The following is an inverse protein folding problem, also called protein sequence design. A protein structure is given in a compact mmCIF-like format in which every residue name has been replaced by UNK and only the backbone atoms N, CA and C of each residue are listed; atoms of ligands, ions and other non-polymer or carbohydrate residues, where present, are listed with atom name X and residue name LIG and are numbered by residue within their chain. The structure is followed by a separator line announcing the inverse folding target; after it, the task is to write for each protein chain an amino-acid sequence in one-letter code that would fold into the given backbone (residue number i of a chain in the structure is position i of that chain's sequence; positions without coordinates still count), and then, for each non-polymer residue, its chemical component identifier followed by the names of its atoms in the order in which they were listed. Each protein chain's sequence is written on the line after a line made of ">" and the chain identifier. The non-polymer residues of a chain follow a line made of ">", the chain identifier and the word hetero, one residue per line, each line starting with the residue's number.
data_IF_384148175390
#
_entry.id   IF_384148175390
#
_cell.length_a   1.000
_cell.length_b   1.000
_cell.length_c   1.000
_cell.angle_alpha   90.00
_cell.angle_beta   90.00
_cell.angle_gamma   90.00
#
_symmetry.space_group_name_H-M   'P 1'
#
loop_
_entity.id
_entity.type
_entity.pdbx_description
1 polymer ?
#
# COMPACT_ATOMS: atom_id res chain seq x y z
N UNK A 1 27.17 2.27 -20.23
CA UNK A 1 27.92 2.78 -18.84
C UNK A 1 27.90 4.29 -19.16
N UNK A 2 27.58 4.88 -18.22
CA UNK A 2 27.61 6.67 -17.74
C UNK A 2 29.35 6.80 -17.82
N UNK A 3 29.82 8.28 -18.42
CA UNK A 3 31.11 8.65 -17.95
C UNK A 3 30.93 9.82 -17.52
N UNK A 4 31.94 9.70 -16.12
CA UNK A 4 32.29 11.00 -15.38
C UNK A 4 33.31 11.47 -15.98
N UNK A 5 33.16 12.91 -15.97
CA UNK A 5 34.92 13.53 -15.84
C UNK A 5 35.33 13.82 -14.91
N UNK A 6 36.87 13.55 -14.78
CA UNK A 6 37.31 13.64 -13.87
C UNK A 6 38.61 15.22 -14.04
N UNK A 7 39.64 15.20 -12.96
CA UNK A 7 40.55 16.15 -13.03
C UNK A 7 41.45 15.75 -14.83
N UNK A 8 40.94 16.92 -15.42
CA UNK A 8 42.09 17.32 -17.24
C UNK A 8 41.77 16.45 -18.04
N UNK A 9 40.33 16.61 -18.35
CA UNK A 9 39.42 16.37 -19.47
C UNK A 9 39.50 14.47 -19.89
N UNK A 10 39.85 14.01 -18.75
CA UNK A 10 39.71 12.64 -18.76
C UNK A 10 38.43 12.11 -18.44
N UNK A 11 38.22 10.68 -18.63
CA UNK A 11 36.80 10.45 -18.21
C UNK A 11 36.92 9.30 -17.49
N UNK A 12 35.90 8.53 -16.51
CA UNK A 12 36.32 7.21 -16.05
C UNK A 12 34.81 6.99 -16.06
N UNK A 13 34.89 5.66 -15.61
CA UNK A 13 33.30 5.04 -15.03
C UNK A 13 32.73 5.63 -14.14
N UNK A 14 30.99 6.23 -13.87
CA UNK A 14 30.41 6.69 -12.61
C UNK A 14 31.15 6.08 -11.73
N UNK A 15 31.03 4.83 -11.20
CA UNK A 15 31.13 4.13 -10.28
C UNK A 15 32.69 4.24 -9.41
N UNK A 16 34.03 4.04 -10.66
CA UNK A 16 35.62 4.62 -10.21
C UNK A 16 35.86 6.28 -10.46
N UNK A 17 35.09 6.86 -10.53
CA UNK A 17 35.12 8.31 -10.35
C UNK A 17 34.08 8.39 -8.96
N UNK A 18 33.75 7.74 -8.86
CA UNK A 18 33.33 7.95 -6.90
C UNK A 18 31.96 8.58 -7.04
N UNK A 19 31.11 8.07 -8.02
CA UNK A 19 29.71 9.07 -8.60
C UNK A 19 28.95 7.50 -8.25
N UNK A 20 27.82 7.80 -7.21
CA UNK A 20 26.59 7.06 -7.43
C UNK A 20 25.02 6.98 -7.58
N UNK A 21 24.51 6.59 -8.31
CA UNK A 21 23.45 7.12 -9.06
C UNK A 21 22.16 6.34 -7.78
N UNK A 22 20.87 6.85 -7.21
CA UNK A 22 20.19 6.18 -6.48
C UNK A 22 19.02 7.51 -6.16
N UNK A 23 18.05 6.90 -5.88
CA UNK A 23 16.73 7.44 -5.00
C UNK A 23 16.85 8.40 -4.15
N UNK A 24 16.38 9.99 -4.12
CA UNK A 24 16.57 10.71 -2.72
C UNK A 24 15.63 10.78 -1.90
N UNK A 25 15.84 10.76 -0.95
CA UNK A 25 15.16 10.16 0.48
C UNK A 25 15.18 11.28 1.73
N UNK A 26 14.12 12.88 1.21
CA UNK A 26 14.82 13.51 2.36
C UNK A 26 14.13 13.58 3.72
N UNK A 27 14.62 13.79 4.46
CA UNK A 27 14.07 13.50 6.04
C UNK A 27 13.98 14.58 7.06
N UNK A 28 13.15 15.13 7.02
CA UNK A 28 12.38 16.21 7.55
C UNK A 28 12.81 17.48 7.30
N UNK A 29 13.13 17.68 6.08
CA UNK A 29 13.95 18.54 5.66
C UNK A 29 15.25 19.25 5.90
N UNK A 30 15.92 18.23 6.46
CA UNK A 30 17.20 18.66 7.19
C UNK A 30 18.56 17.88 6.65
N UNK A 31 18.47 16.59 6.19
CA UNK A 31 19.45 15.96 5.48
C UNK A 31 18.72 14.86 4.65
N UNK A 32 19.05 14.04 4.19
CA UNK A 32 18.81 13.36 2.83
C UNK A 32 19.72 11.60 2.79
N UNK A 33 19.06 11.01 2.40
CA UNK A 33 20.26 9.83 2.18
C UNK A 33 19.70 9.80 0.49
N UNK A 34 20.65 9.34 -0.29
CA UNK A 34 20.26 8.53 -1.80
C UNK A 34 20.51 6.97 -1.53
N UNK A 35 19.55 6.30 -1.70
CA UNK A 35 20.13 5.03 -1.70
C UNK A 35 19.77 4.77 -3.25
N UNK A 36 20.56 3.41 -3.18
CA UNK A 36 20.34 2.10 -4.34
C UNK A 36 20.72 0.59 -3.49
N UNK A 37 21.02 -0.21 -4.46
CA UNK A 37 20.68 -1.62 -4.39
C UNK A 37 21.33 -2.17 -3.13
N UNK A 38 23.03 -1.24 -3.30
CA UNK A 38 23.33 -2.00 -2.16
C UNK A 38 24.40 -0.90 -1.61
N UNK A 39 23.90 0.34 -1.71
CA UNK A 39 24.52 1.73 -1.04
C UNK A 39 23.04 2.23 -0.24
N UNK A 40 23.79 3.36 0.24
CA UNK A 40 22.81 4.35 1.53
C UNK A 40 24.31 5.32 1.48
N UNK A 41 24.02 6.64 1.16
CA UNK A 41 24.75 7.79 0.78
C UNK A 41 23.98 8.82 1.78
N UNK A 42 24.65 8.80 2.59
CA UNK A 42 24.43 10.57 3.80
C UNK A 42 24.53 12.16 2.91
N UNK A 43 23.19 12.73 2.47
CA UNK A 43 23.52 14.23 1.65
C UNK A 43 23.32 15.29 2.75
N UNK A 44 23.54 16.24 3.07
CA UNK A 44 23.42 17.29 4.40
C UNK A 44 22.87 18.20 3.33
N UNK A 45 21.40 18.95 3.66
CA UNK A 45 20.70 19.77 2.93
C UNK A 45 21.56 21.04 2.30
N UNK A 46 22.62 21.09 2.38
CA UNK A 46 23.75 22.10 1.30
C UNK A 46 23.93 21.84 0.55
N UNK A 47 23.70 20.22 0.25
CA UNK A 47 24.15 19.60 -1.53
C UNK A 47 22.91 19.27 -1.63
N UNK A 48 22.12 19.42 -1.49
CA UNK A 48 21.03 19.12 -2.74
C UNK A 48 20.97 19.49 -3.30
N UNK A 49 21.41 20.74 -3.85
CA UNK A 49 21.08 21.65 -5.11
C UNK A 49 19.94 21.94 -5.46
N UNK A 50 19.82 21.26 -6.51
CA UNK A 50 17.93 21.17 -7.25
C UNK A 50 17.19 20.33 -6.73
N UNK A 51 18.32 19.63 -6.28
CA UNK A 51 16.88 17.55 -6.29
C UNK A 51 16.01 17.63 -5.02
N UNK A 52 14.95 17.05 -5.20
CA UNK A 52 13.86 17.07 -4.34
C UNK A 52 13.59 15.31 -3.97
N UNK A 53 12.46 15.40 -2.79
CA UNK A 53 12.52 14.16 -2.65
C UNK A 53 11.98 13.03 -3.73
N UNK A 54 12.04 11.95 -3.43
CA UNK A 54 11.80 10.88 -4.99
C UNK A 54 12.59 11.09 -6.09
N UNK A 55 13.56 12.14 -6.23
CA UNK A 55 14.34 12.55 -7.29
C UNK A 55 15.52 10.84 -7.49
N UNK A 56 15.50 10.56 -8.69
CA UNK A 56 16.67 9.86 -8.94
C UNK A 56 17.97 10.71 -9.41
N UNK A 57 18.85 11.15 -8.52
CA UNK A 57 20.02 11.86 -8.65
C UNK A 57 21.45 10.77 -8.65
N UNK A 58 22.30 11.87 -9.56
CA UNK A 58 23.66 10.92 -9.14
C UNK A 58 24.07 12.20 -8.28
N UNK A 59 25.27 11.30 -7.10
CA UNK A 59 25.55 11.33 -6.08
C UNK A 59 27.32 11.69 -6.02
N UNK A 60 28.07 12.70 -5.85
CA UNK A 60 29.26 12.16 -5.60
C UNK A 60 29.65 12.22 -4.35
N UNK A 61 30.58 10.96 -3.86
CA UNK A 61 31.06 10.41 -3.10
C UNK A 61 32.23 11.29 -2.00
N UNK A 62 32.05 12.77 -1.10
CA UNK A 62 33.41 13.50 -1.07
C UNK A 62 33.34 13.15 0.79
N UNK A 63 33.01 11.83 1.11
CA UNK A 63 33.59 11.60 2.39
C UNK A 63 33.68 9.78 2.97
N UNK A 64 34.41 8.96 2.66
CA UNK A 64 34.58 7.83 2.58
C UNK A 64 35.47 7.39 4.15
N UNK A 65 35.17 7.37 5.17
CA UNK A 65 35.54 6.66 5.97
C UNK A 65 35.25 6.04 6.33
N UNK A 66 35.81 4.58 6.72
CA UNK A 66 35.92 3.29 7.29
C UNK A 66 35.19 3.26 8.88
N UNK A 67 33.81 2.12 8.68
CA UNK A 67 33.24 2.35 9.96
C UNK A 67 32.33 3.56 10.24
N UNK A 68 32.05 4.73 9.13
CA UNK A 68 31.13 5.55 8.87
C UNK A 68 30.22 5.72 7.95
N UNK A 69 29.30 6.11 7.95
CA UNK A 69 28.27 5.92 6.62
C UNK A 69 28.91 7.16 5.57
N UNK A 70 29.04 6.60 4.33
CA UNK A 70 29.45 7.77 3.25
C UNK A 70 28.27 9.21 3.06
N UNK A 71 29.13 10.10 2.80
CA UNK A 71 28.54 11.50 2.83
C UNK A 71 28.73 12.07 1.59
N UNK A 72 28.02 12.73 0.48
CA UNK A 72 28.05 13.22 -0.87
C UNK A 72 27.22 13.94 -1.13
N UNK A 73 27.35 14.39 -2.36
CA UNK A 73 26.92 15.42 -2.95
C UNK A 73 25.98 15.48 -4.04
N UNK A 74 25.02 16.15 -4.34
CA UNK A 74 23.71 15.81 -5.47
C UNK A 74 24.36 16.08 -6.42
N UNK A 75 24.87 15.94 -7.53
CA UNK A 75 25.65 16.75 -8.79
C UNK A 75 24.72 16.71 -10.20
N UNK A 76 23.45 15.89 -9.84
CA UNK A 76 22.83 15.87 -11.32
C UNK A 76 21.60 15.15 -11.07
N UNK A 77 20.18 15.30 -11.38
CA UNK A 77 19.15 14.99 -11.11
C UNK A 77 19.19 14.47 -12.21
N UNK A 78 18.84 12.91 -12.55
CA UNK A 78 18.56 12.14 -13.56
C UNK A 78 17.29 12.36 -13.93
N UNK A 79 16.47 12.00 -13.40
CA UNK A 79 15.17 11.73 -13.18
C UNK A 79 13.94 13.08 -12.09
N UNK A 80 13.22 13.08 -12.66
CA UNK A 80 12.43 13.35 -11.38
C UNK A 80 11.14 12.49 -10.96
N UNK A 81 11.32 12.79 -9.59
CA UNK A 81 10.18 11.62 -9.19
C UNK A 81 9.11 12.52 -9.47
N UNK A 82 8.53 14.19 -9.15
CA UNK A 82 7.28 14.51 -9.27
C UNK A 82 7.85 16.09 -9.98
N UNK A 83 7.16 16.42 -10.80
CA UNK A 83 6.86 17.50 -11.33
C UNK A 83 5.93 18.86 -10.48
N UNK A 84 5.30 18.07 -9.69
CA UNK A 84 3.95 18.67 -8.82
C UNK A 84 4.56 18.68 -7.68
N UNK A 85 4.17 19.76 -6.44
CA UNK A 85 4.38 20.31 -5.72
C UNK A 85 3.06 20.58 -5.40
N UNK A 86 2.67 20.60 -3.75
CA UNK A 86 1.27 20.83 -3.00
C UNK A 86 1.93 22.10 -2.33
N UNK A 87 1.25 23.11 -2.14
CA UNK A 87 1.74 24.37 -1.17
C UNK A 87 0.57 25.31 -0.78
N UNK A 88 1.07 26.38 0.54
CA UNK A 88 -0.23 27.66 0.34
C UNK A 88 0.29 28.32 -0.35
N UNK A 89 -0.50 29.02 -1.19
CA UNK A 89 -0.39 30.56 -2.16
C UNK A 89 -0.92 31.75 -1.17
N UNK A 90 0.87 32.20 -1.66
CA UNK A 90 0.89 33.81 -0.88
C UNK A 90 0.93 34.57 -2.09
N UNK A 91 -0.30 35.32 -2.20
CA UNK A 91 -0.07 36.78 -3.40
C UNK A 91 0.55 37.89 -2.36
N UNK A 92 1.32 38.78 -3.71
CA UNK A 92 1.92 40.23 -3.60
C UNK A 92 1.20 40.62 -4.61
N UNK A 93 1.71 41.97 -4.82
CA UNK A 93 1.35 42.89 -6.00
C UNK A 93 0.98 42.25 -7.36
N UNK A 94 2.50 41.85 -7.85
CA UNK A 94 2.23 41.33 -9.19
C UNK A 94 2.98 40.46 -9.58
N UNK A 95 2.92 39.47 -8.76
CA UNK A 95 3.50 37.68 -8.92
C UNK A 95 2.71 37.19 -7.55
N UNK A 96 2.95 36.12 -6.89
CA UNK A 96 2.79 34.95 -6.37
C UNK A 96 3.55 34.10 -5.90
N UNK A 97 3.99 33.57 -4.59
CA UNK A 97 4.87 32.25 -3.96
C UNK A 97 3.91 30.98 -3.60
N UNK A 98 4.02 30.24 -4.24
CA UNK A 98 3.81 29.05 -3.17
C UNK A 98 5.21 28.33 -2.09
N UNK A 99 4.67 28.41 -0.77
CA UNK A 99 5.23 27.74 -0.03
C UNK A 99 4.81 26.06 -0.09
N UNK A 100 5.80 25.17 -0.12
CA UNK A 100 5.36 24.28 -0.11
C UNK A 100 5.40 23.10 1.42
N UNK A 101 4.19 22.73 1.48
CA UNK A 101 3.96 21.75 1.99
C UNK A 101 4.82 20.89 3.10
N UNK A 102 5.25 20.37 1.85
CA UNK A 102 6.68 19.32 2.25
C UNK A 102 7.58 19.66 1.74
N UNK A 103 8.90 18.29 1.80
CA UNK A 103 10.22 19.02 1.43
C UNK A 103 10.84 19.18 0.37
N UNK A 104 10.72 19.95 0.05
CA UNK A 104 10.78 21.00 -1.12
C UNK A 104 12.05 21.75 -0.79
N UNK A 105 12.27 22.62 0.08
CA UNK A 105 13.22 23.56 0.32
C UNK A 105 13.08 24.65 -0.07
N UNK A 106 11.98 25.32 -1.07
CA UNK A 106 12.79 26.29 -1.69
C UNK A 106 11.16 26.75 -1.53
N UNK A 107 9.88 28.53 -1.66
CA UNK A 107 9.52 28.72 -2.60
C UNK A 107 9.46 28.72 -4.24
N UNK A 108 8.35 28.43 -4.20
CA UNK A 108 8.40 28.66 -5.72
C UNK A 108 7.06 30.00 -6.81
N UNK A 109 8.03 30.45 -7.30
CA UNK A 109 7.61 31.83 -7.85
C UNK A 109 6.28 31.36 -8.64
N UNK A 110 5.68 32.14 -8.93
CA UNK A 110 4.10 32.19 -9.71
C UNK A 110 4.33 33.22 -10.39
N UNK A 111 4.20 33.44 -11.55
CA UNK A 111 4.17 34.48 -12.32
C UNK A 111 2.21 34.78 -12.42
N UNK A 112 2.31 36.46 -12.53
CA UNK A 112 1.37 37.52 -12.44
C UNK A 112 0.37 36.66 -13.06
N UNK A 113 0.57 36.02 -14.57
CA UNK A 113 -0.49 35.44 -15.06
C UNK A 113 -1.37 34.02 -15.10
N UNK A 114 -0.36 33.48 -13.75
CA UNK A 114 -0.91 32.33 -12.98
C UNK A 114 -1.81 32.49 -11.73
N UNK A 115 -1.27 33.44 -11.49
CA UNK A 115 -2.58 34.23 -9.98
C UNK A 115 -3.38 34.54 -10.04
N UNK A 116 -4.32 35.01 -11.80
CA UNK A 116 -5.44 35.85 -11.54
C UNK A 116 -6.20 35.65 -10.89
N UNK A 117 -7.13 34.44 -10.56
CA UNK A 117 -8.34 34.02 -10.27
C UNK A 117 -7.81 32.90 -9.02
N UNK A 118 -6.57 32.82 -8.40
CA UNK A 118 -5.94 31.89 -6.99
C UNK A 118 -6.45 33.16 -5.70
N UNK A 119 -7.10 32.47 -5.04
CA UNK A 119 -7.49 33.07 -3.72
C UNK A 119 -6.32 32.88 -3.11
N UNK A 120 -6.16 34.20 -2.13
CA UNK A 120 -4.62 33.81 -0.99
C UNK A 120 -4.67 32.77 -0.10
N UNK A 121 -3.72 32.53 0.61
CA UNK A 121 -3.47 31.48 1.51
C UNK A 121 -4.23 30.12 1.31
N UNK A 122 -5.02 29.83 -0.22
CA UNK A 122 -5.23 28.67 0.05
C UNK A 122 -4.36 27.72 -0.40
N UNK A 123 -4.66 26.05 -0.65
CA UNK A 123 -3.75 25.04 -0.70
C UNK A 123 -3.84 24.88 -2.59
N UNK A 124 -2.74 24.56 -3.20
CA UNK A 124 -2.56 24.49 -4.27
C UNK A 124 -1.87 23.63 -4.68
N UNK A 125 -2.11 22.95 -5.93
CA UNK A 125 -1.03 22.25 -6.52
C UNK A 125 -0.05 23.29 -7.80
N UNK A 126 0.99 23.13 -7.88
CA UNK A 126 1.88 23.56 -8.62
C UNK A 126 2.42 22.99 -9.71
N UNK A 127 2.53 23.07 -11.30
CA UNK A 127 3.27 22.47 -11.76
C UNK A 127 4.33 23.21 -11.88
N UNK A 128 6.06 22.46 -11.61
CA UNK A 128 7.16 23.47 -11.25
C UNK A 128 7.49 22.94 -12.99
N UNK A 129 7.86 24.15 -13.44
CA UNK A 129 8.23 24.25 -15.21
C UNK A 129 9.85 24.93 -14.73
N UNK A 130 10.58 25.32 -13.97
CA UNK A 130 12.11 25.23 -13.84
C UNK A 130 12.28 25.21 -12.01
N UNK A 131 13.35 24.62 -12.44
CA UNK A 131 13.46 24.30 -11.05
C UNK A 131 14.58 24.91 -10.03
N UNK A 132 14.92 26.17 -10.37
CA UNK A 132 15.36 26.91 -10.09
C UNK A 132 17.41 26.52 -10.65
N UNK A 133 18.11 27.49 -9.81
CA UNK A 133 19.54 27.70 -10.13
C UNK A 133 20.18 28.30 -8.77
N UNK A 134 21.60 28.79 -8.57
CA UNK A 134 21.86 29.53 -7.96
C UNK A 134 21.70 30.88 -7.66
N UNK A 135 21.05 31.40 -8.68
CA UNK A 135 20.51 32.64 -8.66
C UNK A 135 19.50 33.12 -8.96
N UNK A 136 18.45 32.05 -9.43
CA UNK A 136 17.02 32.12 -9.82
C UNK A 136 16.19 31.30 -8.51
N UNK A 137 14.86 31.60 -8.15
CA UNK A 137 14.12 30.53 -7.37
C UNK A 137 13.28 29.74 -8.44
N UNK A 138 12.78 28.32 -7.83
CA UNK A 138 11.97 27.88 -8.84
C UNK A 138 11.17 28.24 -9.32
N UNK A 139 10.41 28.39 -10.51
CA UNK A 139 8.96 28.89 -11.27
C UNK A 139 7.94 27.42 -11.77
N UNK A 140 7.13 28.07 -11.53
CA UNK A 140 5.77 27.25 -11.78
C UNK A 140 4.16 27.90 -12.33
N UNK A 141 3.42 26.99 -11.77
CA UNK A 141 2.24 27.65 -12.38
C UNK A 141 1.19 26.87 -11.56
N UNK A 142 -0.02 27.08 -11.63
CA UNK A 142 -0.68 26.39 -10.53
C UNK A 142 -1.61 25.86 -11.38
N UNK A 143 -1.73 24.48 -11.15
CA UNK A 143 -2.84 23.99 -12.20
C UNK A 143 -4.39 23.46 -11.53
N UNK A 144 -3.93 23.50 -10.06
CA UNK A 144 -5.23 23.21 -9.17
C UNK A 144 -5.23 23.95 -8.08
N UNK A 145 -6.34 23.94 -7.31
CA UNK A 145 -6.99 24.99 -6.03
C UNK A 145 -7.71 23.83 -5.49
N UNK A 146 -6.87 23.40 -4.29
CA UNK A 146 -7.49 22.01 -3.65
C UNK A 146 -8.25 22.76 -2.34
N UNK A 147 -8.02 23.85 -2.15
CA UNK A 147 -9.00 24.74 -0.65
C UNK A 147 -8.40 25.63 0.16
N UNK A 148 -9.33 25.57 1.71
CA UNK A 148 -8.53 25.43 2.66
C UNK A 148 -7.68 25.18 3.61
N UNK A 149 -6.30 25.02 4.02
CA UNK A 149 -5.12 24.35 4.41
C UNK A 149 -5.74 23.76 6.14
N UNK A 150 -7.00 24.68 6.78
CA UNK A 150 -7.29 23.25 7.96
C UNK A 150 -8.59 23.05 7.78
N UNK A 151 -8.88 23.04 6.44
CA UNK A 151 -10.19 22.23 5.95
C UNK A 151 -9.64 20.24 5.79
N UNK A 152 -10.06 19.13 6.24
CA UNK A 152 -9.70 17.94 6.49
C UNK A 152 -10.00 17.09 5.79
N UNK A 153 -11.17 17.49 4.69
CA UNK A 153 -11.17 16.76 3.19
C UNK A 153 -10.24 17.44 2.17
N UNK A 154 -9.93 18.88 2.54
CA UNK A 154 -9.25 19.24 1.26
C UNK A 154 -7.74 18.59 2.04
N UNK A 155 -7.19 18.52 3.29
CA UNK A 155 -5.64 17.58 3.09
C UNK A 155 -5.83 16.44 2.92
N UNK A 156 -6.82 15.75 2.99
CA UNK A 156 -6.99 14.01 2.36
C UNK A 156 -6.73 14.00 1.23
N UNK A 157 -7.46 15.16 -0.17
CA UNK A 157 -7.00 15.45 -1.72
C UNK A 157 -5.53 16.09 -1.58
N UNK A 158 -4.86 16.47 -0.78
CA UNK A 158 -3.53 16.62 -1.17
C UNK A 158 -2.63 15.34 -0.90
N UNK A 159 -2.59 14.76 0.17
CA UNK A 159 -2.15 13.98 0.63
C UNK A 159 -2.20 12.64 -1.02
N UNK A 160 -3.60 12.99 -1.32
CA UNK A 160 -3.73 11.66 -2.85
C UNK A 160 -3.05 12.17 -3.53
N UNK A 161 -3.45 13.46 -3.97
CA UNK A 161 -2.49 14.38 -5.31
C UNK A 161 -0.66 14.13 -5.34
N UNK A 162 0.02 14.12 -3.56
CA UNK A 162 0.92 14.33 -3.26
C UNK A 162 1.69 12.75 -3.41
N UNK A 163 0.94 11.98 -3.03
CA UNK A 163 1.55 10.63 -3.35
C UNK A 163 1.03 9.85 -4.73
N UNK A 164 0.16 10.81 -5.55
CA UNK A 164 0.11 10.47 -7.06
C UNK A 164 -1.10 9.09 -7.19
N UNK A 165 -1.58 9.33 -6.03
CA UNK A 165 -2.64 8.14 -6.28
C UNK A 165 -3.85 8.33 -6.85
N UNK A 166 -4.99 7.59 -7.58
CA UNK A 166 -6.17 7.78 -8.27
C UNK A 166 -7.12 6.84 -7.81
N UNK A 167 -8.35 7.41 -7.40
CA UNK A 167 -9.67 6.48 -7.46
C UNK A 167 -9.71 5.60 -9.00
N UNK A 168 -9.74 6.65 -9.91
CA UNK A 168 -9.86 6.02 -10.95
C UNK A 168 -8.96 5.04 -11.80
N UNK A 169 -9.42 4.10 -12.77
CA UNK A 169 -8.75 3.19 -13.11
C UNK A 169 -9.28 3.84 -14.65
N UNK A 170 -7.71 3.37 -15.62
CA UNK A 170 -7.74 3.63 -16.79
C UNK A 170 -8.58 3.12 -17.84
N UNK A 171 -9.05 3.23 -19.05
CA UNK A 171 -9.80 2.38 -20.09
C UNK A 171 -10.02 1.16 -20.13
N UNK A 172 -8.61 0.60 -20.19
CA UNK A 172 -7.96 -0.48 -20.59
C UNK A 172 -8.78 -1.39 -19.09
N UNK A 173 -8.07 -0.87 -18.15
CA UNK A 173 -8.66 -2.12 -16.83
C UNK A 173 -10.22 -1.87 -16.87
N UNK A 174 -11.25 -0.69 -16.75
CA UNK A 174 -12.24 -1.05 -17.09
C UNK A 174 -12.85 -1.55 -18.02
N UNK A 175 -12.26 -1.47 -19.25
CA UNK A 175 -12.55 -2.82 -20.50
C UNK A 175 -12.44 -4.43 -19.78
N UNK A 176 -11.24 -4.57 -19.46
CA UNK A 176 -11.30 -6.00 -18.64
C UNK A 176 -12.05 -6.20 -17.58
N UNK A 177 -12.30 -5.31 -16.71
CA UNK A 177 -13.40 -5.53 -15.55
C UNK A 177 -14.42 -5.86 -15.96
N UNK A 178 -15.14 -5.33 -17.08
CA UNK A 178 -16.58 -5.43 -17.89
C UNK A 178 -17.18 -7.19 -18.22
N UNK A 179 -15.27 -7.24 -18.63
CA UNK A 179 -15.59 -9.06 -19.35
C UNK A 179 -15.37 -9.79 -18.62
N UNK A 180 -15.05 -9.43 -17.36
CA UNK A 180 -14.45 -10.16 -16.21
C UNK A 180 -16.14 -11.12 -15.78
N UNK A 181 -16.22 -12.37 -15.08
CA UNK A 181 -17.85 -13.34 -14.95
C UNK A 181 -17.40 -14.02 -13.92
N UNK A 182 -18.35 -14.65 -13.50
CA UNK A 182 -18.52 -15.61 -12.05
C UNK A 182 -17.77 -16.77 -12.98
N UNK A 183 -17.13 -17.59 -12.39
CA UNK A 183 -16.64 -18.99 -12.33
C UNK A 183 -17.96 -19.81 -13.36
N UNK A 184 -18.01 -20.40 -14.10
CA UNK A 184 -18.58 -21.13 -15.07
C UNK A 184 -18.06 -23.23 -14.43
N UNK A 185 -19.64 -23.68 -14.54
CA UNK A 185 -19.27 -25.29 -14.23
C UNK A 185 -18.53 -26.09 -14.40
N UNK A 186 -17.81 -25.75 -15.83
CA UNK A 186 -16.46 -26.36 -15.93
C UNK A 186 -15.11 -25.87 -14.70
N UNK A 187 -15.20 -24.72 -15.09
CA UNK A 187 -14.23 -24.35 -14.32
C UNK A 187 -14.54 -24.72 -12.62
N UNK A 188 -15.47 -25.06 -12.14
CA UNK A 188 -15.93 -25.34 -11.03
C UNK A 188 -15.31 -26.64 -10.45
N UNK A 189 -15.40 -27.81 -11.31
CA UNK A 189 -14.98 -28.59 -11.75
C UNK A 189 -13.65 -29.54 -11.88
N UNK A 190 -12.98 -28.26 -12.20
CA UNK A 190 -11.30 -28.64 -11.80
C UNK A 190 -10.89 -28.05 -10.90
N UNK A 191 -11.61 -27.18 -9.95
CA UNK A 191 -11.28 -26.94 -8.56
C UNK A 191 -11.97 -28.70 -7.38
N UNK A 192 -10.76 -28.35 -6.16
CA UNK A 192 -11.77 -29.45 -5.00
C UNK A 192 -12.51 -28.20 -4.78
N UNK A 193 -14.05 -29.14 -4.61
CA UNK A 193 -15.11 -28.83 -4.26
C UNK A 193 -15.21 -28.51 -2.40
N UNK A 194 -14.98 -27.63 -2.14
CA UNK A 194 -15.61 -27.60 -0.35
C UNK A 194 -16.99 -26.49 0.15
N UNK A 195 -17.92 -26.89 -1.08
CA UNK A 195 -18.74 -26.08 -0.86
C UNK A 195 -19.60 -26.41 0.11
N UNK A 196 -19.86 -28.23 0.49
CA UNK A 196 -20.09 -28.62 1.40
C UNK A 196 -19.50 -28.40 3.19
N UNK A 197 -18.97 -27.83 3.43
CA UNK A 197 -18.36 -27.45 4.57
C UNK A 197 -18.77 -25.90 4.90
N UNK A 198 -19.26 -25.84 6.25
CA UNK A 198 -19.74 -24.76 6.76
C UNK A 198 -18.71 -23.46 6.66
N UNK A 199 -17.73 -22.80 6.38
CA UNK A 199 -16.64 -22.21 5.82
C UNK A 199 -17.31 -21.24 6.37
N UNK A 200 -16.41 -20.28 6.95
CA UNK A 200 -16.91 -18.67 6.78
C UNK A 200 -15.75 -17.46 6.95
N UNK A 201 -16.39 -16.20 6.98
CA UNK A 201 -14.94 -15.30 6.85
C UNK A 201 -15.56 -14.36 8.27
N UNK A 202 -14.53 -13.83 8.38
CA UNK A 202 -14.16 -13.13 10.18
C UNK A 202 -13.34 -12.05 9.85
N UNK A 203 -14.26 -11.20 9.76
CA UNK A 203 -13.72 -9.26 9.61
C UNK A 203 -14.19 -8.40 10.53
N UNK A 204 -13.93 -7.15 10.39
CA UNK A 204 -14.03 -5.73 10.88
C UNK A 204 -15.67 -5.56 10.33
N UNK A 205 -16.67 -5.29 10.81
CA UNK A 205 -18.29 -4.58 10.90
C UNK A 205 -18.46 -4.30 9.60
N UNK A 206 -17.32 -3.04 9.23
CA UNK A 206 -17.46 -2.55 7.85
C UNK A 206 -16.61 -3.06 6.68
N UNK A 207 -15.81 -4.45 6.87
CA UNK A 207 -15.10 -5.06 6.02
C UNK A 207 -16.39 -5.64 4.61
N UNK A 208 -15.92 -4.92 3.40
CA UNK A 208 -16.46 -5.50 2.29
C UNK A 208 -15.57 -6.22 1.05
N UNK A 209 -14.28 -5.96 1.43
CA UNK A 209 -13.07 -6.79 0.38
C UNK A 209 -12.83 -8.03 1.72
N UNK A 210 -13.46 -9.21 1.32
CA UNK A 210 -13.20 -10.30 2.54
C UNK A 210 -12.24 -11.59 1.62
N UNK A 211 -11.33 -11.40 1.87
CA UNK A 211 -9.90 -11.53 0.91
C UNK A 211 -9.79 -13.31 2.00
N UNK A 212 -10.22 -13.70 3.22
CA UNK A 212 -10.04 -15.18 3.42
C UNK A 212 -11.16 -15.12 4.52
N UNK A 213 -10.99 -17.04 4.22
CA UNK A 213 -12.50 -17.98 4.92
C UNK A 213 -11.61 -19.21 5.33
N UNK A 214 -12.29 -19.39 6.86
CA UNK A 214 -11.97 -20.59 7.83
C UNK A 214 -12.53 -21.42 7.90
N UNK A 215 -12.26 -22.85 8.08
CA UNK A 215 -12.99 -23.73 8.85
C UNK A 215 -12.33 -24.70 9.33
N UNK A 216 -12.49 -24.79 11.01
CA UNK A 216 -11.87 -25.81 11.66
C UNK A 216 -12.61 -27.30 12.53
N UNK A 217 -11.98 -28.34 12.06
CA UNK A 217 -12.55 -29.69 12.67
C UNK A 217 -11.65 -30.18 13.65
N UNK A 218 -12.24 -31.09 14.94
CA UNK A 218 -11.19 -31.61 15.89
C UNK A 218 -12.26 -33.73 15.73
N UNK A 219 -10.73 -33.69 15.49
CA UNK A 219 -11.24 -35.42 15.09
C UNK A 219 -10.91 -36.18 16.30
N UNK A 220 -11.68 -37.30 16.22
CA UNK A 220 -11.90 -38.19 17.53
C UNK A 220 -10.33 -38.48 18.14
N UNK A 221 -9.47 -38.72 17.20
CA UNK A 221 -8.15 -38.49 17.73
C UNK A 221 -7.45 -37.68 18.33
N UNK A 222 -7.93 -36.15 18.56
CA UNK A 222 -7.45 -35.14 19.39
C UNK A 222 -6.98 -34.07 18.19
N UNK A 223 -6.48 -34.63 17.17
CA UNK A 223 -5.54 -33.77 15.76
C UNK A 223 -7.05 -33.07 15.58
N UNK A 224 -6.44 -31.11 15.12
CA UNK A 224 -7.45 -30.63 14.43
C UNK A 224 -7.20 -30.31 12.94
N UNK A 225 -7.79 -30.07 11.68
CA UNK A 225 -8.27 -29.90 10.61
C UNK A 225 -8.22 -28.13 10.42
N UNK A 226 -7.59 -27.58 10.05
CA UNK A 226 -7.30 -26.14 9.54
C UNK A 226 -7.39 -26.12 8.24
N UNK A 227 -8.69 -25.65 7.61
CA UNK A 227 -8.51 -24.68 5.89
C UNK A 227 -8.86 -23.44 6.46
N UNK A 228 -7.86 -22.68 5.54
CA UNK A 228 -7.32 -21.56 5.01
C UNK A 228 -7.73 -21.64 3.64
N UNK A 229 -8.98 -20.20 3.50
CA UNK A 229 -9.24 -20.34 1.74
C UNK A 229 -8.98 -19.18 1.66
N UNK A 230 -7.41 -18.51 0.47
CA UNK A 230 -7.84 -16.77 -0.13
C UNK A 230 -7.88 -17.09 -0.83
N UNK A 231 -8.70 -16.00 -1.42
CA UNK A 231 -9.80 -15.18 -2.75
C UNK A 231 -8.59 -15.91 -3.91
N UNK A 232 -8.74 -16.59 -4.71
CA UNK A 232 -7.83 -16.95 -5.91
C UNK A 232 -8.19 -16.09 -7.10
N UNK A 233 -7.41 -14.47 -6.42
CA UNK A 233 -7.14 -13.15 -7.40
C UNK A 233 -6.69 -13.51 -9.04
N UNK A 234 -5.86 -14.78 -9.15
CA UNK A 234 -5.01 -15.17 -10.21
C UNK A 234 -6.22 -15.91 -11.45
N UNK A 235 -7.46 -16.21 -10.75
CA UNK A 235 -8.48 -16.79 -11.44
C UNK A 235 -9.00 -16.21 -12.50
N UNK A 236 -8.99 -14.21 -11.79
CA UNK A 236 -9.50 -13.30 -12.79
C UNK A 236 -8.19 -12.58 -13.26
N UNK A 237 -7.31 -12.00 -12.83
CA UNK A 237 -6.67 -11.22 -12.90
C UNK A 237 -4.95 -12.00 -14.01
N UNK A 238 -4.91 -11.80 -15.43
CA UNK A 238 -4.12 -12.75 -15.90
C UNK A 238 -2.79 -11.84 -15.73
N UNK A 239 -1.24 -12.30 -15.58
CA UNK A 239 -0.29 -11.83 -16.20
C UNK A 239 -0.28 -11.06 -17.39
N UNK A 240 0.30 -10.07 -16.99
CA UNK A 240 -0.09 -8.96 -18.12
C UNK A 240 -0.72 -8.75 -18.70
N UNK A 241 -1.94 -8.77 -18.22
CA UNK A 241 -3.12 -7.89 -18.47
C UNK A 241 -3.18 -6.60 -17.56
N UNK A 242 -3.41 -5.80 -18.36
CA UNK A 242 -4.45 -4.43 -17.96
C UNK A 242 -4.50 -4.14 -16.35
N UNK A 243 -4.90 -4.95 -15.61
CA UNK A 243 -5.50 -5.33 -14.47
C UNK A 243 -4.33 -5.85 -13.53
N UNK A 244 -3.39 -6.24 -14.29
CA UNK A 244 -2.21 -7.08 -13.65
C UNK A 244 -0.83 -5.88 -13.48
N UNK A 245 -0.93 -5.22 -14.76
CA UNK A 245 0.08 -3.98 -14.55
C UNK A 245 -0.46 -2.69 -13.41
N UNK A 246 -1.49 -2.48 -14.02
CA UNK A 246 -2.16 -1.70 -12.68
C UNK A 246 -2.29 -1.84 -11.38
N UNK A 247 -2.45 -2.73 -10.97
CA UNK A 247 -2.33 -3.88 -10.06
C UNK A 247 -0.80 -3.25 -9.56
N UNK A 248 -0.01 -3.63 -10.29
CA UNK A 248 1.52 -3.67 -9.90
C UNK A 248 1.81 -2.77 -9.45
N UNK A 249 1.57 -1.04 -10.46
CA UNK A 249 1.87 0.01 -10.12
C UNK A 249 1.08 0.60 -8.65
N UNK A 250 0.04 0.32 -8.41
CA UNK A 250 -0.53 0.86 -7.09
C UNK A 250 0.02 0.02 -5.83
N UNK A 251 0.50 -1.47 -6.21
CA UNK A 251 1.29 -2.22 -5.19
C UNK A 251 0.37 -2.42 -4.45
N UNK A 252 -0.83 -1.75 -3.35
CA UNK A 252 -1.45 -1.85 -2.42
C UNK A 252 -2.65 -1.26 -2.41
N UNK A 253 -3.68 -1.63 -1.83
CA UNK A 253 -4.75 -0.75 -1.44
C UNK A 253 -4.38 0.40 -0.06
N UNK A 254 -5.11 1.48 -0.45
CA UNK A 254 -4.51 2.83 0.62
C UNK A 254 -5.42 2.99 1.29
N UNK A 255 -5.38 3.04 2.72
CA UNK A 255 -6.51 3.15 3.30
C UNK A 255 -6.46 4.77 4.14
N UNK A 256 -7.40 5.56 3.73
CA UNK A 256 -7.61 6.81 4.27
C UNK A 256 -8.50 7.32 5.65
N UNK A 257 -8.65 7.93 5.90
CA UNK A 257 -9.67 8.63 7.27
C UNK A 257 -11.29 8.07 6.50
N UNK A 258 -11.41 8.83 5.29
CA UNK A 258 -12.93 8.74 4.89
C UNK A 258 -12.59 7.94 3.79
N UNK A 259 -12.05 7.34 3.21
CA UNK A 259 -12.42 6.20 2.03
C UNK A 259 -10.71 5.43 1.49
N UNK A 260 -11.34 4.34 0.67
CA UNK A 260 -10.22 3.86 0.53
C UNK A 260 -10.08 3.98 -0.97
N UNK A 261 -8.53 4.19 -1.70
CA UNK A 261 -7.93 4.15 -3.16
C UNK A 261 -7.43 2.70 -3.16
N UNK A 262 -8.34 1.25 -3.70
CA UNK A 262 -8.19 -0.04 -3.98
C UNK A 262 -7.23 -0.06 -5.01
N UNK A 263 -6.52 -0.81 -4.57
CA UNK A 263 -5.48 -2.06 -5.71
C UNK A 263 -6.38 -2.11 -6.54
N UNK A 264 -7.20 -3.08 -6.74
CA UNK A 264 -8.55 -3.56 -7.72
C UNK A 264 -9.44 -2.77 -7.94
N UNK A 265 -10.37 -2.83 -8.78
CA UNK A 265 -11.54 -2.21 -8.97
C UNK A 265 -12.55 -2.94 -7.98
N UNK A 266 -13.85 -2.42 -7.57
CA UNK A 266 -14.38 -2.64 -6.52
C UNK A 266 -15.35 -4.11 -7.24
N UNK A 267 -15.53 -3.77 -8.37
CA UNK A 267 -16.07 -5.14 -8.74
C UNK A 267 -15.22 -6.11 -8.54
N UNK A 268 -14.19 -6.45 -8.53
CA UNK A 268 -13.14 -7.32 -8.54
C UNK A 268 -13.21 -7.77 -6.96
N UNK A 269 -12.60 -6.84 -6.15
CA UNK A 269 -12.31 -6.70 -4.63
C UNK A 269 -13.66 -6.86 -3.98
N UNK A 270 -14.18 -6.00 -4.35
CA UNK A 270 -15.61 -6.29 -3.28
C UNK A 270 -16.87 -7.36 -3.69
N UNK A 271 -16.59 -7.70 -5.02
CA UNK A 271 -17.64 -8.14 -5.92
C UNK A 271 -16.73 -10.11 -6.11
N UNK A 272 -16.35 -10.29 -7.16
CA UNK A 272 -15.74 -11.74 -7.62
C UNK A 272 -15.33 -11.91 -6.89
N UNK A 273 -13.77 -11.85 -6.05
CA UNK A 273 -12.96 -12.11 -5.54
C UNK A 273 -13.27 -11.45 -3.61
N UNK A 274 -14.44 -11.05 -3.49
CA UNK A 274 -14.92 -10.82 -1.90
C UNK A 274 -15.60 -12.50 -1.46
N UNK A 275 -15.21 -13.35 -0.88
CA UNK A 275 -15.71 -14.20 -0.30
C UNK A 275 -17.32 -14.26 0.07
N UNK A 276 -17.61 -13.54 -0.24
CA UNK A 276 -19.21 -12.92 0.09
C UNK A 276 -20.09 -14.31 0.22
N UNK A 277 -20.78 -14.60 1.20
CA UNK A 277 -21.38 -15.57 1.77
C UNK A 277 -22.87 -16.10 0.82
N UNK A 278 -23.01 -17.58 0.42
CA UNK A 278 -23.82 -17.99 -0.54
C UNK A 278 -23.21 -18.13 -1.90
N UNK A 279 -22.21 -17.76 -2.28
CA UNK A 279 -21.66 -17.63 -3.63
C UNK A 279 -20.42 -18.28 -3.88
N UNK A 280 -20.47 -18.71 -4.56
CA UNK A 280 -19.05 -20.01 -5.35
C UNK A 280 -18.22 -18.95 -5.84
N UNK A 281 -17.18 -18.97 -4.56
CA UNK A 281 -15.33 -18.49 -4.69
C UNK A 281 -14.78 -19.34 -5.15
N UNK A 282 -14.07 -18.66 -6.25
CA UNK A 282 -12.47 -19.49 -6.45
C UNK A 282 -11.77 -19.21 -5.40
N UNK A 283 -10.54 -20.30 -4.63
CA UNK A 283 -9.76 -20.19 -3.54
C UNK A 283 -8.75 -21.05 -3.77
N UNK A 284 -7.77 -19.90 -2.90
CA UNK A 284 -6.66 -21.72 -3.10
C UNK A 284 -6.73 -21.75 -1.36
N UNK A 285 -6.76 -22.80 -1.14
CA UNK A 285 -7.01 -23.33 0.75
C UNK A 285 -5.82 -24.12 0.45
N UNK A 286 -5.28 -23.94 1.64
CA UNK A 286 -4.12 -24.19 2.63
C UNK A 286 -5.05 -25.24 3.59
N UNK A 287 -5.01 -26.40 3.71
CA UNK A 287 -5.64 -27.40 4.62
C UNK A 287 -4.14 -28.03 5.25
N UNK A 288 -4.52 -27.96 6.36
CA UNK A 288 -3.31 -28.16 7.95
C UNK A 288 -3.90 -29.11 8.67
N UNK A 289 -3.19 -29.92 9.04
CA UNK A 289 -3.87 -31.14 10.02
C UNK A 289 -2.35 -30.83 11.48
N UNK A 290 -3.20 -30.68 12.58
CA UNK A 290 -2.36 -30.45 13.17
C UNK A 290 -2.27 -31.14 14.84
N UNK A 291 -1.49 -31.87 15.41
CA UNK A 291 -1.83 -32.75 16.85
C UNK A 291 -2.33 -31.90 17.45
N UNK A 292 -2.70 -32.34 19.33
CA UNK A 292 -3.35 -31.80 20.56
C UNK A 292 -2.45 -30.94 20.57
N UNK A 293 -0.93 -30.87 20.48
CA UNK A 293 -0.12 -30.12 20.99
C UNK A 293 0.18 -28.77 19.81
N UNK A 294 -0.37 -28.56 18.81
CA UNK A 294 -0.87 -27.67 17.85
C UNK A 294 1.00 -27.82 16.38
N UNK A 295 1.55 -29.44 17.13
CA UNK A 295 2.56 -29.02 15.59
C UNK A 295 1.71 -29.59 14.28
N UNK A 296 2.16 -28.96 13.63
CA UNK A 296 1.36 -29.24 12.28
C UNK A 296 2.30 -30.49 11.63
N UNK A 297 1.45 -31.78 11.61
CA UNK A 297 1.47 -33.13 11.05
C UNK A 297 1.55 -33.52 9.18
N UNK A 298 0.70 -32.46 9.13
CA UNK A 298 0.31 -32.82 7.28
C UNK A 298 -0.07 -31.48 7.17
N UNK A 299 -0.19 -30.68 5.35
CA UNK A 299 -0.27 -29.83 4.70
C UNK A 299 -0.51 -30.02 3.31
N UNK A 300 -1.22 -29.65 2.90
CA UNK A 300 -1.76 -29.58 1.40
C UNK A 300 -2.49 -28.05 0.78
N UNK A 301 -2.11 -27.77 -0.40
CA UNK A 301 -2.63 -26.59 -1.35
C UNK A 301 -2.58 -26.70 -2.35
N UNK A 302 -3.86 -26.38 -2.49
CA UNK A 302 -4.78 -26.58 -4.04
C UNK A 302 -5.46 -25.36 -4.60
N UNK A 303 -5.67 -25.44 -5.35
CA UNK A 303 -7.27 -24.50 -6.25
C UNK A 303 -8.37 -25.23 -5.44
N UNK A 304 -9.50 -25.05 -4.99
CA UNK A 304 -10.84 -24.75 -4.72
C UNK A 304 -11.75 -24.07 -4.86
N UNK A 305 -12.77 -24.39 -4.90
CA UNK A 305 -14.00 -24.07 -4.91
C UNK A 305 -14.72 -23.54 -3.27
N UNK A 306 -15.40 -22.58 -2.82
CA UNK A 306 -16.01 -22.55 -1.42
C UNK A 306 -16.92 -22.14 -1.92
N UNK A 307 -17.93 -21.93 -0.64
CA UNK A 307 -19.72 -21.05 -0.52
C UNK A 307 -19.50 -20.74 0.62
N UNK A 308 -19.10 -19.48 1.34
CA UNK A 308 -19.05 -19.19 2.55
C UNK A 308 -20.80 -18.99 3.01
N UNK A 309 -20.44 -20.38 4.17
CA UNK A 309 -21.77 -20.02 4.73
C UNK A 309 -22.46 -18.57 5.84
N UNK A 310 -21.53 -17.77 6.69
CA UNK A 310 -21.75 -17.08 7.42
C UNK A 310 -20.57 -16.17 6.78
N UNK A 311 -21.16 -14.90 6.69
CA UNK A 311 -19.88 -13.70 6.97
C UNK A 311 -20.07 -13.42 8.43
N UNK A 312 -18.65 -13.54 9.56
CA UNK A 312 -19.07 -13.24 10.50
C UNK A 312 -17.97 -11.82 10.83
N UNK A 313 -18.48 -11.03 12.47
CA UNK A 313 -17.70 -10.34 12.35
C UNK A 313 -16.87 -10.88 13.82
N UNK A 314 -15.63 -9.93 14.04
CA UNK A 314 -14.93 -10.06 15.42
C UNK A 314 -15.80 -10.19 16.60
N UNK A 315 -16.95 -8.75 16.25
CA UNK A 315 -18.30 -8.57 16.95
C UNK A 315 -18.55 -9.77 18.13
N UNK A 316 -19.32 -10.28 16.45
CA UNK A 316 -20.28 -11.29 16.86
C UNK A 316 -19.71 -12.52 17.16
N UNK A 317 -18.62 -13.34 16.54
CA UNK A 317 -18.10 -14.41 17.09
C UNK A 317 -17.26 -14.15 18.54
N UNK A 318 -17.31 -12.99 18.80
CA UNK A 318 -16.92 -12.78 20.91
C UNK A 318 -18.19 -12.80 21.29
N UNK A 319 -19.19 -12.04 20.55
CA UNK A 319 -20.98 -12.67 22.01
C UNK A 319 -21.25 -14.32 21.87
N UNK A 320 -20.91 -14.69 20.94
CA UNK A 320 -20.90 -16.54 20.91
C UNK A 320 -20.52 -17.22 21.79
N UNK A 321 -19.01 -16.71 21.75
CA UNK A 321 -18.22 -17.44 22.70
C UNK A 321 -18.04 -17.10 24.21
N UNK A 322 -18.82 -15.86 24.26
CA UNK A 322 -18.79 -15.14 25.51
C UNK A 322 -20.23 -16.15 25.91
N UNK A 323 -21.38 -16.65 25.60
CA UNK A 323 -22.52 -16.87 25.58
C UNK A 323 -23.63 -16.41 25.36
N UNK A 324 -23.41 -14.95 24.68
CA UNK A 324 -24.60 -14.48 24.10
C UNK A 324 -26.04 -15.61 23.77
N UNK A 325 -27.40 -15.40 24.37
CA UNK A 325 -27.97 -16.27 23.43
C UNK A 325 -28.60 -15.90 22.50
N UNK A 326 -28.93 -14.72 21.77
CA UNK A 326 -29.32 -14.80 20.35
C UNK A 326 -28.46 -14.71 19.62
N UNK A 327 -26.97 -14.45 19.71
CA UNK A 327 -26.05 -14.74 18.62
C UNK A 327 -25.83 -16.39 18.41
N UNK A 328 -25.62 -16.80 19.70
CA UNK A 328 -25.57 -18.48 19.97
C UNK A 328 -26.82 -18.71 18.81
N UNK A 329 -28.49 -18.66 19.40
CA UNK A 329 -28.66 -19.06 18.40
C UNK A 329 -28.99 -18.80 16.62
N UNK A 330 -28.68 -17.83 16.94
CA UNK A 330 -28.64 -16.69 15.29
C UNK A 330 -27.64 -17.87 14.42
N UNK A 331 -26.66 -18.04 15.01
CA UNK A 331 -25.14 -18.89 14.27
C UNK A 331 -25.08 -20.18 14.86
N UNK A 332 -26.45 -21.02 15.01
CA UNK A 332 -26.49 -22.26 15.93
C UNK A 332 -25.79 -23.59 14.41
N UNK A 333 -25.42 -23.05 13.34
CA UNK A 333 -24.96 -23.71 12.34
C UNK A 333 -23.51 -24.20 12.82
N UNK A 334 -22.90 -22.75 13.00
CA UNK A 334 -21.42 -22.55 12.78
C UNK A 334 -20.58 -22.48 14.74
N UNK A 335 -21.62 -22.07 15.27
CA UNK A 335 -21.21 -21.88 17.24
C UNK A 335 -20.18 -23.20 17.53
N UNK A 336 -20.14 -24.36 17.02
CA UNK A 336 -19.17 -25.28 17.55
C UNK A 336 -18.19 -25.28 16.90
N UNK A 337 -18.22 -24.89 15.81
CA UNK A 337 -16.91 -24.50 14.93
C UNK A 337 -15.93 -23.37 15.86
N UNK A 338 -16.81 -22.39 16.41
CA UNK A 338 -15.97 -21.03 16.69
C UNK A 338 -15.00 -21.12 18.27
N UNK A 339 -15.97 -22.51 19.10
CA UNK A 339 -15.05 -23.10 20.27
C UNK A 339 -13.90 -23.91 19.90
N UNK A 340 -14.01 -24.17 18.81
CA UNK A 340 -13.03 -25.48 17.94
C UNK A 340 -11.87 -24.37 17.62
N UNK A 341 -11.86 -23.50 17.20
CA UNK A 341 -11.52 -22.40 16.30
C UNK A 341 -10.65 -21.95 17.81
N UNK A 342 -11.43 -21.52 18.76
CA UNK A 342 -10.54 -20.68 20.15
C UNK A 342 -9.53 -21.94 20.64
N UNK A 343 -9.87 -23.18 20.80
CA UNK A 343 -8.87 -23.90 21.02
C UNK A 343 -7.96 -24.11 20.51
N UNK A 344 -7.93 -24.42 19.37
CA UNK A 344 -7.04 -24.06 18.45
C UNK A 344 -6.12 -22.71 18.54
N UNK A 345 -6.43 -21.95 18.34
CA UNK A 345 -5.83 -20.47 18.51
C UNK A 345 -4.90 -20.59 19.84
N UNK A 346 -5.94 -20.59 21.05
CA UNK A 346 -4.98 -20.79 21.79
C UNK A 346 -3.27 -21.86 22.09
N UNK A 347 -3.57 -22.86 21.68
CA UNK A 347 -2.44 -23.74 20.91
C UNK A 347 -1.46 -23.29 20.56
N UNK A 348 -1.91 -22.68 19.44
CA UNK A 348 -1.07 -22.05 17.93
C UNK A 348 -0.56 -21.03 18.52
N UNK A 349 -1.44 -20.17 19.53
CA UNK A 349 -0.20 -19.14 20.47
C UNK A 349 1.05 -19.37 21.67
N UNK A 350 0.36 -20.75 21.87
CA UNK A 350 0.96 -20.91 23.21
C UNK A 350 2.63 -21.14 22.31
N UNK A 351 2.50 -21.81 20.91
CA UNK A 351 3.68 -22.24 20.69
C UNK A 351 3.86 -20.96 19.82
N UNK A 352 3.53 -20.03 19.23
CA UNK A 352 4.08 -18.58 19.07
C UNK A 352 4.94 -17.91 19.93
N UNK A 353 4.52 -18.09 21.41
CA UNK A 353 4.89 -17.32 22.05
C UNK A 353 6.11 -18.12 22.73
N UNK A 354 6.18 -19.44 22.70
CA UNK A 354 7.90 -20.12 23.01
C UNK A 354 8.89 -19.66 21.91
N UNK A 355 8.61 -19.39 20.95
CA UNK A 355 9.31 -19.40 19.50
C UNK A 355 10.11 -17.52 20.05
N UNK A 356 9.37 -17.33 20.48
CA UNK A 356 10.18 -15.72 20.79
C UNK A 356 8.69 -14.70 20.46
N UNK A 357 7.55 -14.95 19.94
CA UNK A 357 7.02 -14.24 19.15
C UNK A 357 6.66 -12.74 20.14
N UNK A 358 6.77 -11.95 20.07
CA UNK A 358 6.39 -10.33 20.85
C UNK A 358 5.18 -10.32 20.31
N UNK A 359 3.72 -9.80 20.92
CA UNK A 359 2.34 -9.52 21.10
C UNK A 359 2.77 -8.03 21.36
N UNK A 360 2.19 -7.05 20.42
CA UNK A 360 2.27 -5.43 20.48
C UNK A 360 0.83 -5.32 20.80
N UNK A 361 -0.01 -5.00 21.86
CA UNK A 361 -0.93 -4.19 21.92
C UNK A 361 -1.39 -3.11 21.93
N UNK A 362 -1.43 -2.86 21.06
CA UNK A 362 -1.28 -1.56 20.18
C UNK A 362 -3.55 -0.70 20.20
N UNK A 363 -3.53 0.19 20.87
CA UNK A 363 -5.14 0.92 20.98
C UNK A 363 -5.09 1.32 19.10
N UNK A 364 -6.26 0.72 18.58
CA UNK A 364 -6.69 1.14 17.56
C UNK A 364 -7.48 2.58 17.91
N UNK A 365 -6.92 3.52 17.09
CA UNK A 365 -7.58 5.04 16.80
C UNK A 365 -8.35 4.50 16.12
N UNK A 366 -9.71 4.79 16.29
CA UNK A 366 -10.79 4.89 15.21
C UNK A 366 -11.39 6.70 15.18
N UNK A 367 -11.32 7.45 13.76
CA UNK A 367 -11.66 8.91 13.88
C UNK A 367 -13.36 8.87 13.48
N UNK A 368 -13.77 9.64 14.63
CA UNK A 368 -14.91 9.80 14.37
C UNK A 368 -15.40 11.09 13.48
#
# INVERSE_FOLDING_TARGET
>A
GLLGRVKGDRYCLLEEGGYLQGSLEIIKNKFAFVDGPEFSVFVPRSKFNTATHGDEVLVKITEDKDGKKKEGEVVKVVKRGSNRVIGIFERSKNFGFVVPTHSFGKDIYIPNKFCVDVPNKKLVVVEVDFWGDAERKPEGRIIDILGDPFDTNVMIEALIERDGLSEEFNMEVKREVKALREMTEEEIKEKRDLRHLPIVTIDGDDAKDLDDAVYVEKFPNGNYKLLVSIADVSHYVKSGSALDKEAYLRGNSVYLVDRVIPMFPRELSNGLCSLNPNENKATFTCEMIFDENGKLIDHDVYKSVIKTAERMTYTNVNKVLAGDTEMTERYANVKDMFFTMLELSKILRKIKRKRGSIDFDLPEIKVI
#
